data_IF_315814459425
#
_entry.id   IF_315814459425
#
_cell.length_a   1.000
_cell.length_b   1.000
_cell.length_c   1.000
_cell.angle_alpha   90.00
_cell.angle_beta   90.00
_cell.angle_gamma   90.00
#
_symmetry.space_group_name_H-M   'P 1'
#
loop_
_entity.id
_entity.type
_entity.pdbx_description
1 polymer ?
2 non-polymer ?
3 non-polymer ?
4 non-polymer ?
5 non-polymer ?
6 non-polymer ?
7 non-polymer ?
8 water ?
#
# COMPACT_ATOMS: atom_id res chain seq x y z
N UNK A 6 -7.58 -5.61 -30.67
CA UNK A 6 -7.53 -7.00 -30.16
C UNK A 6 -7.86 -7.02 -28.66
N UNK A 7 -8.60 -8.04 -28.22
CA UNK A 7 -9.00 -8.20 -26.81
C UNK A 7 -7.91 -7.85 -25.80
N UNK A 8 -8.34 -7.43 -24.62
CA UNK A 8 -7.42 -7.05 -23.57
C UNK A 8 -8.01 -7.40 -22.20
N UNK A 9 -7.13 -7.75 -21.24
CA UNK A 9 -7.61 -8.10 -19.90
C UNK A 9 -7.96 -6.79 -19.19
N UNK A 10 -7.39 -5.70 -19.70
CA UNK A 10 -7.57 -4.39 -19.12
C UNK A 10 -8.62 -3.51 -19.80
N UNK A 11 -8.98 -2.44 -19.11
CA UNK A 11 -9.90 -1.43 -19.59
C UNK A 11 -9.40 -0.14 -18.95
N UNK A 12 -9.07 0.84 -19.78
CA UNK A 12 -8.55 2.10 -19.27
C UNK A 12 -9.59 3.20 -19.22
N UNK A 13 -9.37 4.16 -18.33
CA UNK A 13 -10.26 5.30 -18.18
C UNK A 13 -9.46 6.58 -18.01
N UNK A 14 -10.12 7.70 -18.30
CA UNK A 14 -9.57 9.02 -18.08
C UNK A 14 -10.37 9.41 -16.84
N UNK A 15 -9.95 10.45 -16.13
CA UNK A 15 -10.66 10.80 -14.93
C UNK A 15 -12.16 11.11 -15.14
N UNK A 16 -12.50 11.72 -16.27
CA UNK A 16 -13.90 12.04 -16.58
C UNK A 16 -14.70 10.74 -16.57
N UNK A 17 -14.22 9.78 -17.36
CA UNK A 17 -14.85 8.47 -17.48
C UNK A 17 -14.97 7.80 -16.12
N UNK A 18 -13.86 7.75 -15.37
CA UNK A 18 -13.87 7.10 -14.06
C UNK A 18 -14.78 7.81 -13.04
N UNK A 19 -14.76 9.14 -13.07
CA UNK A 19 -15.57 9.96 -12.16
C UNK A 19 -17.04 9.57 -12.14
N UNK A 20 -17.58 9.25 -13.33
CA UNK A 20 -18.99 8.90 -13.48
C UNK A 20 -19.43 7.59 -12.85
N UNK A 21 -18.50 6.66 -12.66
CA UNK A 21 -18.85 5.38 -12.05
C UNK A 21 -19.07 5.54 -10.55
N UNK A 22 -18.89 6.77 -10.08
CA UNK A 22 -19.07 7.05 -8.67
C UNK A 22 -20.50 6.72 -8.30
N UNK A 23 -21.38 6.88 -9.28
CA UNK A 23 -22.81 6.66 -9.11
C UNK A 23 -23.29 7.44 -7.89
N UNK A 24 -23.97 6.76 -6.99
CA UNK A 24 -24.53 7.40 -5.82
C UNK A 24 -23.63 7.48 -4.59
N UNK A 25 -22.47 6.83 -4.64
CA UNK A 25 -21.57 6.79 -3.50
C UNK A 25 -21.35 8.10 -2.75
N UNK A 26 -21.66 8.11 -1.43
CA UNK A 26 -21.54 9.24 -0.50
C UNK A 26 -20.11 9.54 -0.08
N UNK A 27 -19.81 10.83 0.10
CA UNK A 27 -18.49 11.27 0.54
C UNK A 27 -18.55 11.49 2.05
N UNK A 28 -17.89 10.61 2.80
CA UNK A 28 -17.90 10.69 4.25
C UNK A 28 -16.57 11.05 4.88
N UNK A 29 -15.90 12.08 4.35
CA UNK A 29 -14.61 12.46 4.91
C UNK A 29 -14.42 13.96 4.86
N UNK A 30 -14.07 14.57 6.00
CA UNK A 30 -13.87 16.02 6.04
C UNK A 30 -12.50 16.37 5.48
N UNK A 31 -12.30 17.64 5.11
CA UNK A 31 -11.01 18.03 4.58
C UNK A 31 -9.94 18.01 5.68
N UNK A 32 -10.41 18.07 6.93
CA UNK A 32 -9.48 18.03 8.05
C UNK A 32 -9.03 16.60 8.27
N UNK A 33 -9.83 15.64 7.83
CA UNK A 33 -9.49 14.23 7.99
C UNK A 33 -8.58 13.76 6.87
N UNK A 34 -8.82 14.28 5.68
CA UNK A 34 -7.99 13.93 4.53
C UNK A 34 -6.57 14.37 4.82
N UNK A 35 -6.44 15.47 5.56
CA UNK A 35 -5.15 16.02 5.93
C UNK A 35 -4.36 15.09 6.83
N UNK A 36 -5.00 14.55 7.86
CA UNK A 36 -4.30 13.63 8.75
C UNK A 36 -3.96 12.32 8.08
N UNK A 37 -4.29 12.21 6.80
CA UNK A 37 -4.00 10.99 6.06
C UNK A 37 -2.99 11.28 4.97
N UNK A 38 -2.95 12.53 4.53
CA UNK A 38 -2.02 12.98 3.49
C UNK A 38 -0.57 13.06 3.94
N UNK A 39 0.31 12.44 3.16
CA UNK A 39 1.73 12.47 3.48
C UNK A 39 2.43 13.66 2.88
N UNK A 40 3.56 14.04 3.46
CA UNK A 40 4.32 15.19 2.98
C UNK A 40 4.57 15.12 1.47
N UNK A 41 4.18 16.18 0.77
CA UNK A 41 4.38 16.22 -0.66
C UNK A 41 3.16 15.83 -1.45
N UNK A 42 2.28 15.01 -0.87
CA UNK A 42 1.05 14.58 -1.54
C UNK A 42 0.09 15.73 -1.82
N UNK A 43 -0.56 15.72 -2.98
CA UNK A 43 -1.49 16.80 -3.34
C UNK A 43 -2.96 16.39 -3.32
N UNK A 44 -3.26 15.24 -2.75
CA UNK A 44 -4.63 14.76 -2.72
C UNK A 44 -5.62 15.67 -1.98
N UNK A 45 -6.76 15.93 -2.62
CA UNK A 45 -7.80 16.78 -2.05
C UNK A 45 -9.15 16.06 -2.16
N UNK A 46 -10.16 16.57 -1.46
CA UNK A 46 -11.48 15.97 -1.49
C UNK A 46 -12.06 15.78 -2.89
N UNK A 47 -11.67 16.64 -3.82
CA UNK A 47 -12.18 16.49 -5.18
C UNK A 47 -11.66 15.16 -5.72
N UNK A 48 -10.35 14.94 -5.63
CA UNK A 48 -9.75 13.69 -6.11
C UNK A 48 -10.37 12.47 -5.41
N UNK A 49 -10.73 12.64 -4.14
CA UNK A 49 -11.35 11.57 -3.39
C UNK A 49 -12.73 11.32 -3.97
N UNK A 50 -13.35 12.37 -4.50
CA UNK A 50 -14.68 12.25 -5.06
C UNK A 50 -14.70 11.60 -6.44
N UNK A 51 -13.84 12.10 -7.32
CA UNK A 51 -13.78 11.59 -8.68
C UNK A 51 -12.93 10.34 -8.86
N UNK A 52 -12.20 9.94 -7.83
CA UNK A 52 -11.35 8.77 -7.96
C UNK A 52 -11.52 7.71 -6.87
N UNK A 53 -11.42 8.10 -5.62
CA UNK A 53 -11.53 7.10 -4.56
C UNK A 53 -12.94 6.59 -4.28
N UNK A 54 -13.97 7.39 -4.59
CA UNK A 54 -15.35 6.94 -4.33
C UNK A 54 -15.79 5.80 -5.26
N UNK A 55 -15.52 5.91 -6.58
CA UNK A 55 -15.88 4.84 -7.53
C UNK A 55 -15.17 3.56 -7.10
N UNK A 56 -13.88 3.71 -6.79
CA UNK A 56 -13.03 2.62 -6.34
C UNK A 56 -13.58 1.92 -5.09
N UNK A 57 -14.12 2.71 -4.17
CA UNK A 57 -14.67 2.13 -2.96
C UNK A 57 -15.94 1.40 -3.34
N UNK A 58 -16.70 1.98 -4.28
CA UNK A 58 -17.94 1.36 -4.72
C UNK A 58 -17.62 0.01 -5.35
N UNK A 59 -16.68 0.01 -6.29
CA UNK A 59 -16.26 -1.22 -6.93
C UNK A 59 -15.89 -2.26 -5.88
N UNK A 60 -14.95 -1.92 -5.01
CA UNK A 60 -14.51 -2.85 -3.98
C UNK A 60 -15.66 -3.43 -3.18
N UNK A 61 -16.64 -2.62 -2.81
CA UNK A 61 -17.75 -3.17 -2.03
C UNK A 61 -18.59 -4.14 -2.84
N UNK A 62 -18.75 -3.85 -4.13
CA UNK A 62 -19.52 -4.75 -4.98
C UNK A 62 -18.84 -6.12 -4.99
N UNK A 63 -17.51 -6.10 -4.98
CA UNK A 63 -16.73 -7.33 -5.01
C UNK A 63 -16.62 -8.04 -3.68
N UNK A 64 -16.69 -7.29 -2.59
CA UNK A 64 -16.58 -7.92 -1.28
C UNK A 64 -17.63 -8.99 -1.07
N UNK A 65 -18.86 -8.73 -1.52
CA UNK A 65 -19.93 -9.71 -1.36
C UNK A 65 -19.73 -10.83 -2.39
N UNK A 66 -19.47 -10.43 -3.63
CA UNK A 66 -19.24 -11.37 -4.73
C UNK A 66 -18.07 -12.29 -4.44
N UNK A 67 -16.98 -11.72 -3.96
CA UNK A 67 -15.82 -12.52 -3.68
C UNK A 67 -16.11 -13.61 -2.66
N UNK A 68 -17.12 -13.43 -1.82
CA UNK A 68 -17.36 -14.47 -0.84
C UNK A 68 -18.24 -15.62 -1.32
N UNK A 69 -18.98 -15.40 -2.40
CA UNK A 69 -19.81 -16.46 -2.95
C UNK A 69 -18.80 -17.55 -3.36
N UNK A 70 -17.61 -17.10 -3.75
CA UNK A 70 -16.54 -18.00 -4.16
C UNK A 70 -16.14 -18.91 -3.00
N UNK A 71 -15.96 -18.36 -1.80
CA UNK A 71 -15.57 -19.18 -0.64
C UNK A 71 -16.73 -20.04 -0.17
N UNK A 72 -17.93 -19.46 -0.18
CA UNK A 72 -19.12 -20.18 0.25
C UNK A 72 -19.26 -21.45 -0.58
N UNK A 73 -19.05 -21.31 -1.89
CA UNK A 73 -19.12 -22.41 -2.83
C UNK A 73 -18.22 -23.55 -2.37
N UNK A 74 -16.97 -23.22 -2.11
CA UNK A 74 -16.00 -24.21 -1.64
C UNK A 74 -16.43 -24.77 -0.29
N UNK A 75 -17.13 -23.95 0.51
CA UNK A 75 -17.59 -24.39 1.81
C UNK A 75 -18.77 -25.34 1.63
N UNK A 76 -19.64 -25.01 0.68
CA UNK A 76 -20.79 -25.83 0.40
C UNK A 76 -20.28 -27.17 -0.12
N UNK A 77 -19.34 -27.13 -1.05
CA UNK A 77 -18.74 -28.33 -1.62
C UNK A 77 -18.15 -29.21 -0.52
N UNK A 78 -17.31 -28.61 0.31
CA UNK A 78 -16.66 -29.33 1.40
C UNK A 78 -17.61 -29.85 2.47
N UNK A 79 -18.91 -29.65 2.24
CA UNK A 79 -19.90 -30.11 3.19
C UNK A 79 -19.95 -29.27 4.45
N UNK A 80 -18.91 -28.49 4.68
CA UNK A 80 -18.80 -27.61 5.85
C UNK A 80 -20.02 -26.75 6.15
N UNK A 81 -20.21 -26.39 7.42
CA UNK A 81 -21.37 -25.55 7.80
C UNK A 81 -21.28 -24.20 7.08
N UNK A 82 -22.15 -23.27 7.45
CA UNK A 82 -22.21 -21.97 6.78
C UNK A 82 -21.47 -20.75 7.34
N UNK A 83 -20.36 -20.41 6.67
CA UNK A 83 -19.52 -19.22 6.98
C UNK A 83 -19.04 -18.86 8.38
N UNK A 84 -19.98 -18.85 9.34
CA UNK A 84 -19.80 -18.44 10.74
C UNK A 84 -20.54 -17.09 10.67
N UNK A 85 -21.87 -17.15 10.43
CA UNK A 85 -22.95 -16.17 10.28
C UNK A 85 -22.60 -14.67 10.15
N UNK A 86 -21.42 -14.25 10.61
CA UNK A 86 -21.04 -12.83 10.54
C UNK A 86 -19.57 -12.56 10.81
N UNK A 87 -18.73 -13.52 10.46
CA UNK A 87 -17.28 -13.39 10.58
C UNK A 87 -16.78 -14.14 9.36
N UNK A 88 -16.93 -13.53 8.19
CA UNK A 88 -16.55 -14.01 6.86
C UNK A 88 -15.07 -14.08 6.62
N UNK A 89 -14.72 -14.57 5.45
CA UNK A 89 -13.33 -14.65 5.05
C UNK A 89 -12.92 -13.20 4.81
N UNK A 90 -11.92 -12.71 5.54
CA UNK A 90 -11.47 -11.34 5.35
C UNK A 90 -11.07 -11.03 3.90
N UNK A 91 -11.49 -9.87 3.40
CA UNK A 91 -11.19 -9.47 2.03
C UNK A 91 -9.81 -8.80 2.08
N UNK A 92 -8.83 -9.39 1.43
CA UNK A 92 -7.48 -8.84 1.48
C UNK A 92 -7.15 -7.93 0.30
N UNK A 93 -6.67 -6.73 0.60
CA UNK A 93 -6.31 -5.80 -0.47
C UNK A 93 -4.84 -5.42 -0.41
N UNK A 94 -4.17 -5.49 -1.55
CA UNK A 94 -2.78 -5.15 -1.62
C UNK A 94 -2.60 -3.82 -2.34
N UNK A 95 -1.74 -2.97 -1.79
CA UNK A 95 -1.44 -1.66 -2.41
C UNK A 95 0.06 -1.64 -2.63
N UNK A 96 0.46 -1.51 -3.89
CA UNK A 96 1.88 -1.51 -4.22
C UNK A 96 2.26 -0.26 -4.94
N UNK A 97 3.56 -0.10 -5.11
CA UNK A 97 4.06 1.07 -5.79
C UNK A 97 5.43 1.46 -5.27
N UNK A 98 6.07 2.37 -5.97
CA UNK A 98 7.39 2.83 -5.58
C UNK A 98 7.42 3.69 -4.32
N UNK A 99 8.63 3.90 -3.83
CA UNK A 99 8.85 4.74 -2.68
C UNK A 99 8.49 6.12 -3.19
N UNK A 100 7.89 6.94 -2.35
CA UNK A 100 7.53 8.31 -2.73
C UNK A 100 6.49 8.44 -3.83
N UNK A 101 5.71 7.42 -4.10
CA UNK A 101 4.74 7.59 -5.17
C UNK A 101 3.39 8.03 -4.62
N UNK A 102 3.16 7.79 -3.34
CA UNK A 102 1.89 8.19 -2.75
C UNK A 102 1.05 7.05 -2.21
N UNK A 103 1.47 5.80 -2.47
CA UNK A 103 0.74 4.63 -2.02
C UNK A 103 0.36 4.66 -0.55
N UNK A 104 1.30 5.03 0.31
CA UNK A 104 1.02 5.07 1.74
C UNK A 104 -0.22 5.92 2.03
N UNK A 105 -0.33 7.07 1.37
CA UNK A 105 -1.48 7.95 1.53
C UNK A 105 -2.69 7.26 0.90
N UNK A 106 -2.50 6.78 -0.34
CA UNK A 106 -3.55 6.08 -1.07
C UNK A 106 -4.13 4.98 -0.19
N UNK A 107 -3.26 4.27 0.51
CA UNK A 107 -3.71 3.18 1.38
C UNK A 107 -4.50 3.68 2.56
N UNK A 108 -4.06 4.78 3.16
CA UNK A 108 -4.75 5.34 4.33
C UNK A 108 -6.10 5.94 3.95
N UNK A 109 -6.15 6.61 2.81
CA UNK A 109 -7.40 7.19 2.38
C UNK A 109 -8.39 6.06 2.11
N UNK A 110 -7.90 5.01 1.45
CA UNK A 110 -8.75 3.88 1.13
C UNK A 110 -9.31 3.22 2.39
N UNK A 111 -8.50 3.03 3.41
CA UNK A 111 -8.97 2.40 4.64
C UNK A 111 -10.05 3.25 5.31
N UNK A 112 -9.86 4.57 5.26
CA UNK A 112 -10.81 5.49 5.87
C UNK A 112 -12.17 5.40 5.17
N UNK A 113 -12.16 5.50 3.85
CA UNK A 113 -13.40 5.42 3.07
C UNK A 113 -14.15 4.11 3.32
N UNK A 114 -13.47 2.97 3.20
CA UNK A 114 -14.10 1.68 3.40
C UNK A 114 -14.58 1.41 4.83
N UNK A 115 -14.00 2.08 5.82
CA UNK A 115 -14.43 1.86 7.20
C UNK A 115 -15.72 2.62 7.46
N UNK A 116 -15.89 3.72 6.73
CA UNK A 116 -17.08 4.55 6.87
C UNK A 116 -18.14 3.99 5.93
N UNK A 117 -18.54 2.76 6.17
CA UNK A 117 -19.55 2.13 5.33
C UNK A 117 -20.63 1.50 6.20
N UNK A 118 -21.82 1.38 5.63
CA UNK A 118 -22.97 0.81 6.33
C UNK A 118 -22.58 -0.40 7.17
N UNK A 119 -23.11 -0.47 8.39
CA UNK A 119 -22.83 -1.57 9.30
C UNK A 119 -21.42 -1.43 9.88
N UNK A 120 -20.64 -0.54 9.27
CA UNK A 120 -19.28 -0.24 9.70
C UNK A 120 -18.36 -1.44 9.91
N UNK A 121 -17.67 -1.85 8.84
CA UNK A 121 -16.74 -2.98 8.84
C UNK A 121 -15.39 -2.66 9.45
N UNK A 122 -14.79 -3.64 10.11
CA UNK A 122 -13.48 -3.46 10.70
C UNK A 122 -12.45 -3.56 9.57
N UNK A 123 -11.93 -2.41 9.16
CA UNK A 123 -10.94 -2.33 8.07
C UNK A 123 -9.54 -2.00 8.60
N UNK A 124 -8.68 -3.01 8.72
CA UNK A 124 -7.32 -2.79 9.22
C UNK A 124 -6.33 -2.53 8.09
N UNK A 125 -5.31 -1.72 8.39
CA UNK A 125 -4.26 -1.39 7.44
C UNK A 125 -2.91 -1.78 8.00
N UNK A 126 -2.18 -2.61 7.25
CA UNK A 126 -0.85 -3.07 7.67
C UNK A 126 0.19 -2.77 6.59
N UNK A 127 1.22 -2.01 6.94
CA UNK A 127 2.28 -1.69 5.99
C UNK A 127 3.31 -2.77 6.19
N UNK A 128 4.05 -3.10 5.14
CA UNK A 128 5.05 -4.14 5.25
C UNK A 128 6.33 -3.68 5.92
N UNK A 129 6.38 -2.39 6.30
CA UNK A 129 7.55 -1.82 7.00
C UNK A 129 8.02 -2.74 8.11
N UNK A 130 7.09 -3.10 8.99
CA UNK A 130 7.38 -3.94 10.14
C UNK A 130 7.85 -5.32 9.82
N UNK A 131 7.78 -5.71 8.56
CA UNK A 131 8.23 -7.04 8.19
C UNK A 131 9.65 -6.99 7.64
N UNK A 132 10.26 -5.83 7.75
CA UNK A 132 11.64 -5.69 7.30
C UNK A 132 12.44 -6.40 8.39
N UNK A 133 13.63 -6.83 8.06
CA UNK A 133 14.49 -7.47 9.04
C UNK A 133 15.12 -6.32 9.83
N UNK A 134 15.50 -6.57 11.10
CA UNK A 134 16.14 -5.57 11.97
C UNK A 134 17.45 -5.14 11.33
N UNK A 135 17.93 -3.93 11.60
CA UNK A 135 19.19 -3.49 10.99
C UNK A 135 20.34 -4.44 11.29
N UNK A 136 20.36 -4.97 12.50
CA UNK A 136 21.40 -5.91 12.89
C UNK A 136 21.31 -7.11 11.95
N UNK A 137 20.10 -7.59 11.70
CA UNK A 137 19.92 -8.74 10.82
C UNK A 137 20.28 -8.41 9.37
N UNK A 138 19.96 -7.20 8.93
CA UNK A 138 20.29 -6.78 7.58
C UNK A 138 21.82 -6.61 7.49
N UNK A 139 22.42 -6.04 8.52
CA UNK A 139 23.86 -5.86 8.54
C UNK A 139 24.50 -7.23 8.33
N UNK A 140 23.99 -8.23 9.04
CA UNK A 140 24.52 -9.58 8.94
C UNK A 140 24.41 -10.18 7.54
N UNK A 141 23.34 -9.86 6.83
CA UNK A 141 23.15 -10.41 5.49
C UNK A 141 23.72 -9.49 4.42
N UNK A 142 24.47 -8.47 4.84
CA UNK A 142 25.02 -7.50 3.89
C UNK A 142 23.86 -6.92 3.10
N UNK A 143 22.84 -6.43 3.81
CA UNK A 143 21.67 -5.88 3.16
C UNK A 143 21.27 -4.46 3.56
N UNK A 144 22.01 -3.85 4.48
CA UNK A 144 21.72 -2.48 4.91
C UNK A 144 21.55 -1.49 3.76
N UNK A 145 22.01 -1.87 2.57
CA UNK A 145 21.90 -0.98 1.41
C UNK A 145 20.89 -1.53 0.40
N UNK A 146 20.00 -2.40 0.85
CA UNK A 146 18.99 -2.99 -0.03
C UNK A 146 17.62 -2.95 0.68
N UNK A 147 17.50 -2.12 1.70
CA UNK A 147 16.26 -1.97 2.45
C UNK A 147 15.17 -1.63 1.43
N UNK A 148 14.14 -2.45 1.35
CA UNK A 148 13.08 -2.21 0.37
C UNK A 148 13.08 -3.30 -0.69
N UNK A 149 14.24 -3.92 -0.89
CA UNK A 149 14.32 -5.01 -1.86
C UNK A 149 13.64 -6.21 -1.21
N UNK A 150 13.08 -7.09 -2.03
CA UNK A 150 12.37 -8.29 -1.58
C UNK A 150 13.09 -9.08 -0.49
N UNK A 151 14.38 -9.27 -0.69
CA UNK A 151 15.19 -10.03 0.25
C UNK A 151 15.38 -9.35 1.61
N UNK A 152 15.09 -8.05 1.70
CA UNK A 152 15.26 -7.33 2.97
C UNK A 152 14.07 -7.56 3.90
N UNK A 153 13.06 -8.26 3.41
CA UNK A 153 11.87 -8.55 4.19
C UNK A 153 11.80 -10.00 4.63
N UNK A 154 11.20 -10.21 5.80
CA UNK A 154 11.00 -11.54 6.34
C UNK A 154 9.71 -11.93 5.61
N UNK A 155 9.84 -12.31 4.34
CA UNK A 155 8.68 -12.68 3.54
C UNK A 155 7.92 -13.89 4.05
N UNK A 156 8.59 -14.71 4.85
CA UNK A 156 7.95 -15.90 5.39
C UNK A 156 7.00 -15.48 6.52
N UNK A 157 7.48 -14.59 7.38
CA UNK A 157 6.67 -14.09 8.50
C UNK A 157 5.45 -13.34 7.95
N UNK A 158 5.69 -12.55 6.91
CA UNK A 158 4.66 -11.78 6.23
C UNK A 158 3.53 -12.70 5.71
N UNK A 159 3.93 -13.82 5.12
CA UNK A 159 2.97 -14.78 4.57
C UNK A 159 2.19 -15.44 5.71
N UNK A 160 2.88 -15.82 6.79
CA UNK A 160 2.19 -16.45 7.92
C UNK A 160 1.13 -15.51 8.44
N UNK A 161 1.46 -14.22 8.46
CA UNK A 161 0.56 -13.18 8.94
C UNK A 161 -0.73 -13.08 8.13
N UNK A 162 -0.61 -12.78 6.83
CA UNK A 162 -1.80 -12.66 5.98
C UNK A 162 -2.56 -13.97 5.89
N UNK A 163 -1.84 -15.09 5.80
CA UNK A 163 -2.47 -16.41 5.73
C UNK A 163 -3.31 -16.60 6.96
N UNK A 164 -2.74 -16.23 8.10
CA UNK A 164 -3.41 -16.34 9.38
C UNK A 164 -4.69 -15.52 9.44
N UNK A 165 -4.59 -14.23 9.12
CA UNK A 165 -5.76 -13.37 9.17
C UNK A 165 -6.90 -13.81 8.25
N UNK A 166 -6.54 -14.20 7.04
CA UNK A 166 -7.53 -14.64 6.06
C UNK A 166 -8.07 -16.05 6.35
N UNK A 167 -7.27 -16.87 7.02
CA UNK A 167 -7.71 -18.22 7.35
C UNK A 167 -8.72 -18.17 8.50
N UNK A 168 -9.10 -16.96 8.90
CA UNK A 168 -10.07 -16.80 9.96
C UNK A 168 -9.58 -16.69 11.39
N UNK A 169 -8.31 -16.34 11.59
CA UNK A 169 -7.78 -16.21 12.93
C UNK A 169 -8.47 -15.14 13.75
N UNK A 170 -8.53 -15.35 15.06
CA UNK A 170 -9.15 -14.42 16.00
C UNK A 170 -8.28 -13.18 16.09
N UNK A 171 -6.96 -13.40 16.02
CA UNK A 171 -6.00 -12.31 16.05
C UNK A 171 -4.65 -12.74 15.49
N UNK A 172 -3.93 -11.78 14.92
CA UNK A 172 -2.60 -12.00 14.35
C UNK A 172 -1.73 -10.80 14.67
N UNK A 173 -0.42 -11.01 14.74
CA UNK A 173 0.50 -9.92 15.06
C UNK A 173 1.58 -9.67 14.00
N UNK A 174 1.96 -8.40 13.87
CA UNK A 174 2.97 -8.00 12.90
C UNK A 174 3.92 -7.09 13.65
N UNK A 175 5.21 -7.12 13.32
CA UNK A 175 6.11 -6.22 14.05
C UNK A 175 5.84 -4.78 13.62
N UNK A 176 6.50 -3.85 14.29
CA UNK A 176 6.31 -2.44 13.98
C UNK A 176 7.65 -1.81 13.62
N UNK A 177 7.67 -1.03 12.55
CA UNK A 177 8.90 -0.38 12.14
C UNK A 177 8.88 1.10 12.53
N UNK A 178 10.03 1.61 12.96
CA UNK A 178 10.10 3.02 13.32
C UNK A 178 10.79 3.78 12.20
N UNK A 179 10.09 4.75 11.62
CA UNK A 179 10.69 5.55 10.55
C UNK A 179 11.64 6.58 11.14
N UNK A 180 11.42 6.89 12.42
CA UNK A 180 12.29 7.85 13.13
C UNK A 180 13.65 7.22 13.41
N UNK A 181 13.63 5.98 13.86
CA UNK A 181 14.86 5.25 14.19
C UNK A 181 15.38 4.37 13.05
N UNK A 182 14.68 4.40 11.92
CA UNK A 182 15.13 3.62 10.77
C UNK A 182 15.31 2.15 11.15
N UNK A 183 14.53 1.66 12.09
CA UNK A 183 14.68 0.28 12.52
C UNK A 183 13.41 -0.29 13.13
N UNK A 184 13.37 -1.62 13.25
CA UNK A 184 12.23 -2.32 13.85
C UNK A 184 12.24 -1.99 15.35
N UNK A 185 11.05 -1.77 15.91
CA UNK A 185 10.90 -1.42 17.32
C UNK A 185 10.77 -2.66 18.20
N UNK A 186 11.72 -2.85 19.11
CA UNK A 186 11.71 -4.01 20.04
C UNK A 186 10.44 -4.14 20.87
N UNK A 187 9.89 -5.35 20.90
CA UNK A 187 8.68 -5.62 21.68
C UNK A 187 7.37 -5.04 21.19
N UNK A 188 7.43 -4.23 20.15
CA UNK A 188 6.24 -3.60 19.59
C UNK A 188 5.50 -4.57 18.69
N UNK A 189 4.18 -4.40 18.60
CA UNK A 189 3.37 -5.25 17.74
C UNK A 189 2.02 -4.64 17.40
N UNK A 190 1.58 -4.92 16.18
CA UNK A 190 0.30 -4.44 15.70
C UNK A 190 -0.58 -5.68 15.73
N UNK A 191 -1.66 -5.64 16.47
CA UNK A 191 -2.56 -6.79 16.53
C UNK A 191 -3.77 -6.61 15.64
N UNK A 192 -4.07 -7.60 14.82
CA UNK A 192 -5.19 -7.54 13.91
C UNK A 192 -6.22 -8.62 14.29
N UNK A 193 -7.45 -8.19 14.59
CA UNK A 193 -8.49 -9.12 14.99
C UNK A 193 -9.62 -9.33 13.98
N UNK A 194 -9.58 -10.49 13.32
CA UNK A 194 -10.58 -10.87 12.34
C UNK A 194 -11.20 -9.68 11.61
N UNK A 195 -10.41 -8.91 10.86
CA UNK A 195 -10.99 -7.76 10.16
C UNK A 195 -11.98 -8.26 9.13
N UNK A 196 -12.71 -7.34 8.52
CA UNK A 196 -13.63 -7.70 7.46
C UNK A 196 -12.83 -7.46 6.18
N UNK A 197 -11.94 -6.48 6.26
CA UNK A 197 -11.08 -6.11 5.16
C UNK A 197 -9.71 -5.77 5.73
N UNK A 198 -8.68 -6.33 5.11
CA UNK A 198 -7.30 -6.06 5.52
C UNK A 198 -6.56 -5.46 4.35
N UNK A 199 -5.99 -4.28 4.57
CA UNK A 199 -5.23 -3.61 3.52
C UNK A 199 -3.74 -3.78 3.81
N UNK A 200 -3.02 -4.37 2.86
CA UNK A 200 -1.58 -4.58 3.01
C UNK A 200 -0.85 -3.67 2.03
N UNK A 201 -0.04 -2.75 2.55
CA UNK A 201 0.68 -1.82 1.69
C UNK A 201 2.20 -1.95 1.77
N UNK A 202 2.86 -2.05 0.61
CA UNK A 202 4.31 -2.19 0.56
C UNK A 202 4.88 -2.07 -0.85
N UNK A 203 6.20 -1.96 -0.95
CA UNK A 203 6.88 -1.83 -2.27
C UNK A 203 6.58 -3.10 -3.03
N UNK A 204 6.90 -4.30 -2.53
CA UNK A 204 6.47 -5.40 -3.43
C UNK A 204 5.33 -6.36 -3.16
N UNK A 205 4.58 -6.30 -2.04
CA UNK A 205 3.33 -7.08 -2.05
C UNK A 205 2.82 -7.84 -3.28
N UNK A 206 2.98 -7.29 -4.49
CA UNK A 206 2.48 -8.00 -5.68
C UNK A 206 3.40 -9.05 -6.31
N UNK A 207 4.49 -9.37 -5.64
CA UNK A 207 5.45 -10.35 -6.15
C UNK A 207 5.00 -11.81 -6.16
N UNK A 208 5.36 -12.52 -7.23
CA UNK A 208 5.05 -13.95 -7.35
C UNK A 208 6.36 -14.67 -7.20
N UNK A 209 6.31 -15.98 -6.98
CA UNK A 209 7.52 -16.74 -6.82
C UNK A 209 7.31 -18.25 -6.83
N UNK A 210 8.38 -19.01 -6.57
CA UNK A 210 8.31 -20.47 -6.54
C UNK A 210 7.50 -20.99 -5.37
N UNK A 211 6.91 -20.06 -4.63
CA UNK A 211 6.09 -20.43 -3.49
C UNK A 211 4.85 -19.55 -3.41
N UNK A 212 3.86 -20.01 -2.65
CA UNK A 212 2.64 -19.24 -2.49
C UNK A 212 2.98 -17.97 -1.71
N UNK A 213 2.66 -16.81 -2.25
CA UNK A 213 2.97 -15.55 -1.59
C UNK A 213 1.73 -14.75 -1.29
N UNK A 214 1.88 -13.64 -0.56
CA UNK A 214 0.74 -12.83 -0.20
C UNK A 214 0.00 -12.26 -1.42
N UNK A 215 0.69 -12.15 -2.54
CA UNK A 215 0.03 -11.64 -3.74
C UNK A 215 -1.03 -12.64 -4.16
N UNK A 216 -0.82 -13.91 -3.78
CA UNK A 216 -1.73 -14.98 -4.13
C UNK A 216 -2.96 -15.03 -3.24
N UNK A 217 -2.94 -14.31 -2.12
CA UNK A 217 -4.07 -14.28 -1.23
C UNK A 217 -4.92 -13.02 -1.40
N UNK A 218 -4.48 -12.13 -2.28
CA UNK A 218 -5.20 -10.88 -2.53
C UNK A 218 -6.49 -11.07 -3.31
N UNK A 219 -7.52 -10.36 -2.87
CA UNK A 219 -8.82 -10.42 -3.50
C UNK A 219 -8.96 -9.23 -4.42
N UNK A 220 -8.15 -8.22 -4.17
CA UNK A 220 -8.13 -7.01 -4.99
C UNK A 220 -6.78 -6.35 -4.76
N UNK A 221 -6.24 -5.69 -5.79
CA UNK A 221 -4.94 -5.03 -5.64
C UNK A 221 -4.80 -3.69 -6.35
N UNK A 222 -4.12 -2.75 -5.68
CA UNK A 222 -3.90 -1.41 -6.21
C UNK A 222 -2.42 -1.19 -6.44
N UNK A 223 -2.09 -0.53 -7.56
CA UNK A 223 -0.69 -0.21 -7.86
C UNK A 223 -0.66 1.27 -8.23
N UNK A 224 -0.11 2.11 -7.36
CA UNK A 224 -0.04 3.54 -7.64
C UNK A 224 1.15 3.78 -8.56
N UNK A 225 0.87 4.32 -9.74
CA UNK A 225 1.89 4.53 -10.76
C UNK A 225 2.13 5.99 -11.17
N UNK A 226 3.34 6.24 -11.66
CA UNK A 226 3.73 7.55 -12.13
C UNK A 226 5.00 7.39 -12.95
N UNK A 227 5.29 8.40 -13.77
CA UNK A 227 6.48 8.37 -14.63
C UNK A 227 7.69 8.29 -13.68
N UNK A 228 8.67 7.47 -14.02
CA UNK A 228 9.82 7.31 -13.13
C UNK A 228 10.61 8.58 -12.84
N UNK A 229 10.68 9.49 -13.81
CA UNK A 229 11.41 10.73 -13.62
C UNK A 229 10.68 11.58 -12.59
N UNK A 230 9.35 11.55 -12.64
CA UNK A 230 8.54 12.32 -11.71
C UNK A 230 8.74 11.81 -10.30
N UNK A 231 8.62 10.50 -10.10
CA UNK A 231 8.78 9.94 -8.76
C UNK A 231 10.12 10.39 -8.18
N UNK A 232 11.18 10.32 -8.98
CA UNK A 232 12.48 10.75 -8.49
C UNK A 232 12.38 12.19 -8.01
N UNK A 233 11.74 13.03 -8.82
CA UNK A 233 11.57 14.43 -8.46
C UNK A 233 10.82 14.54 -7.12
N UNK A 234 9.82 13.69 -6.95
CA UNK A 234 9.03 13.69 -5.73
C UNK A 234 9.88 13.24 -4.56
N UNK A 235 10.66 12.18 -4.78
CA UNK A 235 11.53 11.65 -3.73
C UNK A 235 12.50 12.73 -3.22
N UNK A 236 13.25 13.31 -4.14
CA UNK A 236 14.23 14.34 -3.83
C UNK A 236 13.59 15.53 -3.15
N UNK A 237 12.49 16.02 -3.72
CA UNK A 237 11.82 17.16 -3.14
C UNK A 237 11.44 16.85 -1.68
N UNK A 238 10.81 15.70 -1.49
CA UNK A 238 10.40 15.26 -0.17
C UNK A 238 11.61 15.13 0.74
N UNK A 239 12.74 14.69 0.18
CA UNK A 239 13.96 14.54 0.96
C UNK A 239 14.40 15.92 1.46
N UNK A 240 14.45 16.88 0.56
CA UNK A 240 14.84 18.23 0.94
C UNK A 240 13.87 18.72 2.00
N UNK A 241 12.59 18.56 1.71
CA UNK A 241 11.50 18.98 2.57
C UNK A 241 11.57 18.43 3.99
N UNK A 242 12.12 17.23 4.14
CA UNK A 242 12.22 16.61 5.45
C UNK A 242 13.32 17.16 6.35
N UNK A 243 14.11 18.09 5.84
CA UNK A 243 15.16 18.67 6.65
C UNK A 243 14.58 19.45 7.82
N UNK A 244 13.40 20.04 7.63
CA UNK A 244 12.76 20.82 8.68
C UNK A 244 11.61 20.09 9.39
N UNK A 245 11.40 18.82 9.06
CA UNK A 245 10.37 18.05 9.75
C UNK A 245 11.00 16.84 10.46
N UNK A 246 11.00 15.68 9.82
CA UNK A 246 11.58 14.49 10.46
C UNK A 246 13.05 14.60 10.83
N UNK A 247 13.89 15.00 9.88
CA UNK A 247 15.33 15.09 10.12
C UNK A 247 15.66 16.12 11.20
N UNK A 248 14.79 17.10 11.38
CA UNK A 248 15.00 18.14 12.37
C UNK A 248 15.04 17.52 13.77
N UNK A 249 14.29 16.44 13.96
CA UNK A 249 14.26 15.75 15.24
C UNK A 249 15.63 15.15 15.56
N UNK A 250 16.19 15.48 16.73
CA UNK A 250 17.50 14.98 17.17
C UNK A 250 17.52 13.47 17.36
N UNK A 251 16.36 12.86 17.44
CA UNK A 251 16.26 11.41 17.62
C UNK A 251 16.32 10.68 16.27
N UNK A 252 16.15 11.44 15.21
CA UNK A 252 16.18 10.87 13.87
C UNK A 252 17.52 10.24 13.52
N UNK A 253 17.46 9.07 12.89
CA UNK A 253 18.67 8.37 12.50
C UNK A 253 19.37 9.16 11.41
N UNK A 254 18.64 10.08 10.78
CA UNK A 254 19.20 10.88 9.71
C UNK A 254 19.20 12.37 10.04
N UNK A 255 19.37 12.67 11.32
CA UNK A 255 19.40 14.04 11.78
C UNK A 255 20.50 14.83 11.05
N UNK A 256 21.59 14.15 10.69
CA UNK A 256 22.70 14.82 10.01
C UNK A 256 22.31 15.40 8.65
N UNK A 257 21.17 14.99 8.13
CA UNK A 257 20.72 15.49 6.84
C UNK A 257 20.08 16.87 6.98
N UNK A 258 19.61 17.18 8.17
CA UNK A 258 18.97 18.46 8.41
C UNK A 258 19.89 19.63 8.05
N UNK A 259 21.18 19.50 8.34
CA UNK A 259 22.18 20.54 8.08
C UNK A 259 22.66 20.64 6.64
N UNK A 260 22.19 19.75 5.78
CA UNK A 260 22.60 19.79 4.37
C UNK A 260 22.02 21.01 3.66
N UNK A 261 22.71 21.44 2.63
CA UNK A 261 22.27 22.58 1.84
C UNK A 261 21.42 22.01 0.71
N UNK A 262 20.46 22.80 0.23
CA UNK A 262 19.61 22.35 -0.86
C UNK A 262 20.48 21.58 -1.85
N UNK A 263 21.65 22.14 -2.13
CA UNK A 263 22.57 21.56 -3.08
C UNK A 263 23.11 20.18 -2.68
N UNK A 264 23.70 20.07 -1.50
CA UNK A 264 24.24 18.78 -1.11
C UNK A 264 23.13 17.78 -0.73
N UNK A 265 21.96 18.29 -0.37
CA UNK A 265 20.84 17.44 -0.04
C UNK A 265 20.35 16.82 -1.35
N UNK A 266 20.30 17.64 -2.40
CA UNK A 266 19.87 17.15 -3.70
C UNK A 266 20.82 16.05 -4.15
N UNK A 267 22.11 16.29 -3.99
CA UNK A 267 23.11 15.32 -4.38
C UNK A 267 22.93 14.02 -3.61
N UNK A 268 22.74 14.15 -2.29
CA UNK A 268 22.53 13.00 -1.43
C UNK A 268 21.27 12.20 -1.81
N UNK A 269 20.18 12.92 -2.04
CA UNK A 269 18.89 12.31 -2.38
C UNK A 269 18.95 11.50 -3.68
N UNK A 270 19.57 12.09 -4.69
CA UNK A 270 19.71 11.44 -6.00
C UNK A 270 20.55 10.18 -5.93
N UNK A 271 21.58 10.20 -5.08
CA UNK A 271 22.45 9.04 -4.97
C UNK A 271 21.71 7.85 -4.39
N UNK A 272 20.91 8.13 -3.37
CA UNK A 272 20.13 7.09 -2.72
C UNK A 272 19.14 6.53 -3.72
N UNK A 273 18.51 7.41 -4.48
CA UNK A 273 17.55 7.00 -5.47
C UNK A 273 18.21 6.18 -6.55
N UNK A 274 19.36 6.63 -7.03
CA UNK A 274 20.08 5.93 -8.09
C UNK A 274 20.50 4.54 -7.66
N UNK A 275 21.10 4.44 -6.48
CA UNK A 275 21.61 3.18 -5.98
C UNK A 275 20.64 2.25 -5.28
N UNK A 276 19.52 2.75 -4.78
CA UNK A 276 18.59 1.88 -4.08
C UNK A 276 17.17 1.84 -4.65
N UNK A 277 16.41 2.86 -4.31
CA UNK A 277 15.02 2.96 -4.72
C UNK A 277 14.73 2.78 -6.21
N UNK A 278 15.54 3.38 -7.08
CA UNK A 278 15.28 3.26 -8.51
C UNK A 278 15.48 1.84 -9.01
N UNK A 279 16.62 1.21 -8.68
CA UNK A 279 16.91 -0.16 -9.12
C UNK A 279 15.79 -1.11 -8.70
N UNK A 280 15.33 -0.93 -7.46
CA UNK A 280 14.28 -1.77 -6.91
C UNK A 280 12.94 -1.54 -7.62
N UNK A 281 12.68 -0.30 -8.03
CA UNK A 281 11.44 0.02 -8.74
C UNK A 281 11.44 -0.70 -10.08
N UNK A 282 12.54 -0.53 -10.81
CA UNK A 282 12.74 -1.12 -12.12
C UNK A 282 12.82 -2.66 -12.10
N UNK A 283 13.65 -3.19 -11.22
CA UNK A 283 13.86 -4.63 -11.14
C UNK A 283 12.79 -5.41 -10.39
N UNK A 284 12.15 -4.80 -9.40
CA UNK A 284 11.17 -5.56 -8.62
C UNK A 284 9.74 -5.10 -8.58
N UNK A 285 9.52 -3.79 -8.42
CA UNK A 285 8.18 -3.27 -8.32
C UNK A 285 7.42 -3.21 -9.65
N UNK A 286 7.96 -2.47 -10.61
CA UNK A 286 7.31 -2.33 -11.90
C UNK A 286 6.92 -3.65 -12.57
N UNK A 287 7.76 -4.70 -12.44
CA UNK A 287 7.37 -5.96 -13.09
C UNK A 287 6.14 -6.63 -12.50
N UNK A 288 5.60 -6.08 -11.42
CA UNK A 288 4.41 -6.67 -10.80
C UNK A 288 3.15 -5.88 -11.20
N UNK A 289 3.36 -4.73 -11.83
CA UNK A 289 2.26 -3.85 -12.24
C UNK A 289 1.25 -4.50 -13.15
N UNK A 290 1.70 -5.31 -14.11
CA UNK A 290 0.81 -5.98 -15.05
C UNK A 290 -0.39 -6.68 -14.41
N UNK A 291 -0.21 -7.22 -13.22
CA UNK A 291 -1.30 -7.95 -12.59
C UNK A 291 -2.07 -7.25 -11.48
N UNK A 292 -1.95 -5.92 -11.41
CA UNK A 292 -2.70 -5.18 -10.38
C UNK A 292 -4.12 -5.03 -10.89
N UNK A 293 -5.10 -5.30 -10.02
CA UNK A 293 -6.49 -5.17 -10.43
C UNK A 293 -6.72 -3.74 -10.96
N UNK A 294 -6.25 -2.75 -10.21
CA UNK A 294 -6.39 -1.36 -10.61
C UNK A 294 -5.08 -0.60 -10.50
N UNK A 295 -4.76 0.15 -11.54
CA UNK A 295 -3.54 0.96 -11.58
C UNK A 295 -3.92 2.44 -11.59
N UNK A 296 -3.38 3.22 -10.66
CA UNK A 296 -3.68 4.64 -10.59
C UNK A 296 -2.51 5.39 -11.19
N UNK A 297 -2.68 5.91 -12.40
CA UNK A 297 -1.61 6.63 -13.07
C UNK A 297 -1.62 8.12 -12.72
N UNK A 298 -0.48 8.62 -12.23
CA UNK A 298 -0.34 10.03 -11.83
C UNK A 298 0.51 10.91 -12.73
N UNK A 299 0.04 12.13 -12.93
CA UNK A 299 0.76 13.11 -13.72
C UNK A 299 1.74 13.79 -12.79
N UNK A 300 2.78 14.40 -13.37
CA UNK A 300 3.83 15.06 -12.59
C UNK A 300 3.37 15.89 -11.39
N UNK A 301 2.12 16.36 -11.41
CA UNK A 301 1.61 17.15 -10.30
C UNK A 301 0.89 16.28 -9.24
N UNK A 302 1.14 14.97 -9.26
CA UNK A 302 0.54 14.03 -8.30
C UNK A 302 -0.93 13.76 -8.58
N UNK A 303 -1.46 14.42 -9.61
CA UNK A 303 -2.86 14.26 -9.98
C UNK A 303 -3.16 12.93 -10.67
N UNK A 304 -4.13 12.19 -10.16
CA UNK A 304 -4.50 10.93 -10.79
C UNK A 304 -5.46 11.24 -11.94
N UNK A 305 -5.00 11.11 -13.18
CA UNK A 305 -5.84 11.40 -14.34
C UNK A 305 -6.06 10.24 -15.31
N UNK A 306 -5.60 9.06 -14.96
CA UNK A 306 -5.77 7.89 -15.81
C UNK A 306 -5.89 6.66 -14.92
N UNK A 307 -6.58 5.64 -15.41
CA UNK A 307 -6.73 4.41 -14.64
C UNK A 307 -6.82 3.20 -15.57
N UNK A 308 -6.27 2.07 -15.12
CA UNK A 308 -6.27 0.83 -15.90
C UNK A 308 -6.86 -0.24 -15.01
N UNK A 309 -8.01 -0.78 -15.41
CA UNK A 309 -8.66 -1.82 -14.61
C UNK A 309 -8.57 -3.17 -15.28
N UNK A 310 -8.38 -4.20 -14.46
CA UNK A 310 -8.32 -5.56 -14.97
C UNK A 310 -9.74 -6.07 -14.99
N UNK A 311 -10.27 -6.28 -16.20
CA UNK A 311 -11.61 -6.79 -16.33
C UNK A 311 -11.43 -8.30 -16.39
N UNK A 312 -10.20 -8.74 -16.66
CA UNK A 312 -9.90 -10.17 -16.71
C UNK A 312 -8.67 -10.52 -15.87
#
# INVERSE_FOLDING_TARGET
MSRLSEPSPYVEFDRRQWRALRMSTPLALTEEELVGLRGLGEQIDLLEVEEVYLPLARLIHLQVAARQRLFAATAEFLGEPQQNPDRPVPFIIGVAGSVAVGKSTTARVLQALLARWDHHPRVDLVTTDGFLYPNAELQRRNLMHRKGFPESYNRRALMRFVTSVKSGSDYACAPVYSHLHYDIIPGAEQVVRHPDILILEGLNVLQTGPTLMVSDLFDFSLYVDARIEDIEQWYVSRFLAMRTTAFADPESHFHHYAAFSDSQAVVAAREIWRTINRPNLVENILPTRPRATLVLRKDADHSINRLRLRKL
#
